data_IF_288075492886
#
_entry.id   IF_288075492886
#
_cell.length_a   1.000
_cell.length_b   1.000
_cell.length_c   1.000
_cell.angle_alpha   90.00
_cell.angle_beta   90.00
_cell.angle_gamma   90.00
#
_symmetry.space_group_name_H-M   'P 1'
#
loop_
_entity.id
_entity.type
_entity.pdbx_description
1 polymer ?
#
# COMPACT_ATOMS: atom_id res chain seq x y z
N UNK A 1 52.26 82.75 6.02
CA UNK A 1 53.15 81.31 5.19
C UNK A 1 52.11 80.23 4.70
N UNK A 2 52.42 80.13 3.30
CA UNK A 2 51.82 79.17 2.54
C UNK A 2 51.23 77.38 3.36
N UNK A 3 50.02 77.41 2.87
CA UNK A 3 49.63 75.91 1.97
C UNK A 3 48.06 76.08 1.91
N UNK A 4 47.54 75.45 0.55
CA UNK A 4 45.93 75.21 0.48
C UNK A 4 46.40 73.99 -0.09
N UNK A 5 45.17 72.84 0.07
CA UNK A 5 44.69 71.72 -0.56
C UNK A 5 42.98 71.64 -0.18
N UNK A 6 42.23 72.29 -1.36
CA UNK A 6 42.00 70.96 -1.92
C UNK A 6 40.23 70.10 -1.76
N UNK A 7 39.23 70.55 -1.90
CA UNK A 7 37.82 70.02 -2.07
C UNK A 7 38.02 68.72 -3.02
N UNK A 8 37.34 67.79 -2.41
CA UNK A 8 36.84 66.57 -3.39
C UNK A 8 35.20 66.14 -3.02
N UNK A 9 34.21 66.50 -3.26
CA UNK A 9 32.67 65.70 -3.43
C UNK A 9 32.74 64.91 -4.45
N UNK A 10 32.58 63.83 -4.36
CA UNK A 10 31.46 62.56 -5.21
C UNK A 10 31.04 61.93 -4.52
N UNK A 11 29.28 61.84 -4.25
CA UNK A 11 29.21 61.50 -5.67
C UNK A 11 28.23 60.25 -6.11
N UNK A 12 27.86 59.58 -5.40
CA UNK A 12 27.71 58.00 -5.04
C UNK A 12 26.50 57.50 -4.56
N UNK A 13 25.72 57.65 -5.50
CA UNK A 13 24.20 57.07 -5.51
C UNK A 13 24.70 55.67 -5.65
N UNK A 14 23.72 54.74 -4.96
CA UNK A 14 24.04 53.55 -4.79
C UNK A 14 22.50 52.95 -5.46
N UNK A 15 22.77 53.18 -7.01
CA UNK A 15 21.53 52.54 -7.60
C UNK A 15 21.93 50.56 -7.77
N UNK A 16 21.15 50.41 -6.97
CA UNK A 16 20.85 48.93 -7.17
C UNK A 16 20.50 48.60 -8.48
N UNK A 17 21.02 47.68 -8.86
CA UNK A 17 20.52 47.10 -10.13
C UNK A 17 19.10 46.04 -9.91
N UNK A 18 17.78 47.07 -10.49
CA UNK A 18 16.41 46.13 -9.87
C UNK A 18 16.09 45.03 -11.03
N UNK A 19 17.56 44.11 -10.83
CA UNK A 19 17.57 42.50 -11.52
C UNK A 19 17.73 41.57 -10.69
N UNK A 20 18.22 42.35 -9.20
CA UNK A 20 18.06 41.22 -8.25
C UNK A 20 16.74 41.19 -7.47
N UNK A 21 15.60 40.91 -8.33
CA UNK A 21 13.89 40.44 -7.93
C UNK A 21 14.21 38.94 -7.52
N UNK A 22 14.71 39.04 -6.07
CA UNK A 22 14.47 37.17 -5.81
C UNK A 22 13.28 36.73 -5.74
N UNK A 23 13.48 35.88 -6.85
CA UNK A 23 12.45 35.22 -7.36
C UNK A 23 11.76 34.11 -6.31
N UNK A 24 10.44 34.63 -5.89
CA UNK A 24 9.92 33.99 -5.11
C UNK A 24 9.80 32.23 -5.02
N UNK A 25 9.95 31.96 -3.46
CA UNK A 25 11.14 31.33 -3.41
C UNK A 25 9.71 29.89 -4.11
N UNK A 26 10.05 28.75 -4.49
CA UNK A 26 8.83 28.51 -5.10
C UNK A 26 7.76 27.39 -3.76
N UNK A 27 6.99 27.17 -3.86
CA UNK A 27 6.21 26.70 -2.53
C UNK A 27 6.12 25.68 -2.32
N UNK A 28 6.66 24.87 -1.10
CA UNK A 28 7.35 23.57 -0.56
C UNK A 28 5.73 22.86 -1.17
N UNK A 29 4.73 23.32 -0.74
CA UNK A 29 3.83 21.94 -1.44
C UNK A 29 3.53 21.78 -3.13
N UNK A 30 4.26 22.70 -3.61
CA UNK A 30 4.00 22.76 -5.32
C UNK A 30 5.26 21.94 -5.83
N UNK A 31 6.33 21.74 -5.35
CA UNK A 31 7.60 20.95 -5.11
C UNK A 31 7.37 19.12 -4.73
N UNK A 32 6.36 19.37 -3.32
CA UNK A 32 6.28 18.28 -2.95
C UNK A 32 5.23 17.34 -3.82
N UNK A 33 4.17 18.17 -4.58
CA UNK A 33 3.44 17.60 -5.51
C UNK A 33 4.34 17.25 -6.69
N UNK A 34 4.89 17.88 -7.61
CA UNK A 34 5.88 17.41 -8.44
C UNK A 34 6.84 16.10 -8.20
N UNK A 35 7.53 15.75 -7.24
CA UNK A 35 7.95 15.04 -6.84
C UNK A 35 6.88 13.93 -6.62
N UNK A 36 5.94 13.72 -6.06
CA UNK A 36 4.56 12.89 -5.94
C UNK A 36 4.47 12.62 -7.50
N UNK A 37 4.15 13.42 -8.52
CA UNK A 37 3.12 13.25 -9.81
C UNK A 37 4.62 12.47 -10.13
N UNK A 38 5.94 13.01 -10.18
CA UNK A 38 7.45 12.68 -11.22
C UNK A 38 7.32 11.00 -10.49
N UNK A 39 7.12 10.81 -9.15
CA UNK A 39 7.57 9.25 -8.71
C UNK A 39 5.93 8.24 -9.03
N UNK A 40 5.12 8.74 -9.05
CA UNK A 40 4.16 8.03 -10.25
C UNK A 40 4.19 7.89 -11.03
N UNK A 41 4.55 8.93 -12.23
CA UNK A 41 4.88 8.58 -13.59
C UNK A 41 5.94 7.32 -13.89
N UNK A 42 7.09 7.67 -12.59
CA UNK A 42 8.02 6.42 -12.80
C UNK A 42 7.46 5.22 -12.69
N UNK A 43 6.47 4.85 -11.67
CA UNK A 43 6.50 3.65 -11.41
C UNK A 43 5.25 3.23 -12.27
N UNK A 44 4.62 4.30 -13.04
CA UNK A 44 3.78 3.49 -14.19
C UNK A 44 4.35 3.55 -15.30
N UNK A 45 5.87 4.29 -15.51
CA UNK A 45 6.38 3.75 -16.84
C UNK A 45 6.80 2.09 -16.51
N UNK A 46 7.78 2.27 -15.16
CA UNK A 46 8.29 0.87 -14.96
C UNK A 46 7.35 -0.35 -15.15
N UNK A 47 5.77 -0.13 -14.56
CA UNK A 47 5.11 -1.11 -14.99
C UNK A 47 4.56 -1.64 -16.76
N UNK A 48 4.51 -0.40 -17.35
CA UNK A 48 4.15 -0.43 -18.53
C UNK A 48 5.45 -0.76 -19.52
N UNK A 49 6.26 -0.80 -19.16
CA UNK A 49 7.83 -0.93 -19.64
C UNK A 49 7.71 -2.96 -19.07
N UNK A 50 7.58 -3.04 -18.16
CA UNK A 50 7.82 -4.44 -17.83
C UNK A 50 6.99 -5.48 -18.23
N UNK A 51 5.55 -5.41 -18.60
CA UNK A 51 4.53 -5.58 -19.45
C UNK A 51 4.65 -5.73 -20.79
N UNK A 52 5.72 -4.93 -21.70
CA UNK A 52 5.95 -4.98 -22.89
C UNK A 52 4.82 -4.23 -24.03
N UNK A 53 3.84 -3.25 -23.40
CA UNK A 53 2.85 -3.26 -24.48
C UNK A 53 3.06 -2.33 -25.45
N UNK A 54 2.74 -2.63 -26.85
CA UNK A 54 3.08 -1.84 -28.17
C UNK A 54 2.64 -0.54 -28.36
N UNK A 55 2.95 0.42 -29.07
CA UNK A 55 2.68 1.58 -29.38
C UNK A 55 0.61 1.37 -30.13
N UNK A 56 0.84 0.31 -30.46
CA UNK A 56 -0.88 -0.32 -31.24
C UNK A 56 -1.82 -0.16 -30.24
N UNK A 57 -1.00 -1.54 -29.31
CA UNK A 57 -1.93 -1.52 -27.85
C UNK A 57 -2.22 -0.26 -26.83
N UNK A 58 -1.09 0.63 -26.91
CA UNK A 58 -1.29 2.03 -26.21
C UNK A 58 -2.18 2.69 -26.97
N UNK A 59 -2.25 3.07 -27.86
CA UNK A 59 -3.23 4.11 -28.71
C UNK A 59 -4.63 3.15 -28.41
N UNK A 60 -4.83 1.92 -28.37
CA UNK A 60 -6.39 1.27 -28.51
C UNK A 60 -6.63 1.60 -26.58
N UNK A 61 -5.85 1.49 -25.51
CA UNK A 61 -6.62 1.51 -24.62
C UNK A 61 -6.28 2.91 -24.46
N UNK A 62 -5.54 3.93 -24.44
CA UNK A 62 -5.62 5.48 -24.34
C UNK A 62 -7.34 5.99 -24.13
N UNK A 63 -7.72 5.81 -25.23
CA UNK A 63 -9.54 6.22 -25.41
C UNK A 63 -10.27 5.92 -23.54
N UNK A 64 -10.14 4.73 -23.79
CA UNK A 64 -10.63 3.89 -22.50
C UNK A 64 -10.33 4.05 -21.14
N UNK A 65 -9.14 5.00 -21.24
CA UNK A 65 -8.46 5.23 -19.75
C UNK A 65 -8.85 6.97 -19.64
N UNK A 66 -9.16 7.54 -20.48
CA UNK A 66 -9.45 8.76 -20.60
C UNK A 66 -10.93 8.90 -20.30
N UNK A 67 -12.01 8.37 -21.04
CA UNK A 67 -12.85 8.26 -20.59
C UNK A 67 -12.92 7.77 -18.92
N UNK A 68 -11.98 7.09 -18.50
CA UNK A 68 -12.42 6.35 -16.95
C UNK A 68 -11.99 7.49 -16.09
N UNK A 69 -10.91 8.16 -16.35
CA UNK A 69 -10.35 9.40 -15.85
C UNK A 69 -11.60 10.53 -15.79
N UNK A 70 -11.75 11.08 -16.85
CA UNK A 70 -13.10 11.56 -16.79
C UNK A 70 -14.18 11.20 -15.99
N UNK A 71 -14.53 10.37 -16.10
CA UNK A 71 -15.63 10.25 -15.14
C UNK A 71 -15.71 9.92 -14.20
N UNK A 72 -14.42 9.46 -13.17
CA UNK A 72 -14.03 9.53 -12.06
C UNK A 72 -13.80 11.05 -11.47
N UNK A 73 -13.47 12.30 -12.30
CA UNK A 73 -13.26 13.28 -11.60
C UNK A 73 -14.97 13.99 -11.81
N UNK A 74 -15.64 13.65 -12.79
CA UNK A 74 -16.78 13.91 -12.33
C UNK A 74 -17.77 13.95 -11.33
N UNK A 75 -17.60 12.23 -11.11
CA UNK A 75 -17.81 11.38 -9.79
C UNK A 75 -17.48 12.33 -8.13
N UNK A 76 -16.01 12.59 -8.52
CA UNK A 76 -15.15 12.96 -7.82
C UNK A 76 -15.72 15.15 -7.10
N UNK A 77 -16.10 15.39 -8.39
CA UNK A 77 -16.59 16.73 -7.96
C UNK A 77 -17.86 17.07 -7.56
N UNK A 78 -18.85 15.84 -8.08
CA UNK A 78 -20.10 15.99 -7.71
C UNK A 78 -20.45 15.73 -6.13
N UNK A 79 -19.27 14.61 -5.94
CA UNK A 79 -19.51 14.34 -4.53
C UNK A 79 -18.75 15.33 -3.64
N UNK A 80 -17.98 15.97 -3.83
CA UNK A 80 -17.48 17.25 -3.38
C UNK A 80 -17.88 18.50 -2.82
N UNK A 81 -19.11 18.56 -3.92
CA UNK A 81 -20.09 19.34 -3.89
C UNK A 81 -21.30 19.13 -3.24
N UNK A 82 -21.22 18.34 -2.77
CA UNK A 82 -22.48 17.37 -2.27
C UNK A 82 -21.92 17.62 -0.53
N UNK A 83 -20.59 17.75 -0.56
CA UNK A 83 -19.50 17.65 1.21
C UNK A 83 -19.56 19.40 1.68
N UNK A 84 -19.29 19.88 0.21
CA UNK A 84 -19.53 21.52 0.67
C UNK A 84 -20.72 21.99 1.67
N UNK A 85 -21.65 21.34 0.71
CA UNK A 85 -22.92 21.72 1.49
C UNK A 85 -23.58 21.61 2.56
N UNK A 86 -22.59 20.42 3.14
CA UNK A 86 -23.14 19.89 4.78
C UNK A 86 -22.14 20.58 5.23
N UNK A 87 -20.86 20.91 4.89
CA UNK A 87 -19.97 21.71 5.79
C UNK A 87 -20.18 23.13 5.72
N UNK A 88 -20.83 23.63 5.39
CA UNK A 88 -21.37 25.02 5.62
C UNK A 88 -22.54 24.81 7.24
N UNK A 89 -23.42 23.64 6.76
CA UNK A 89 -24.33 23.18 7.77
C UNK A 89 -23.91 22.56 9.30
N UNK A 90 -22.62 22.08 9.10
CA UNK A 90 -22.30 21.84 10.00
C UNK A 90 -21.33 22.84 10.71
N UNK A 91 -20.33 23.76 10.11
CA UNK A 91 -20.11 25.17 10.37
C UNK A 91 -21.26 26.29 11.24
N UNK A 92 -21.97 26.25 10.75
CA UNK A 92 -23.64 26.85 11.59
C UNK A 92 -23.98 26.06 12.91
N UNK A 93 -23.67 24.74 12.90
CA UNK A 93 -24.06 24.19 14.15
C UNK A 93 -23.30 24.18 15.04
N UNK A 94 -21.97 24.07 14.85
CA UNK A 94 -20.79 24.17 15.89
C UNK A 94 -20.44 25.93 16.37
N UNK A 95 -20.98 26.88 15.80
CA UNK A 95 -21.01 28.05 15.88
C UNK A 95 -22.35 28.27 17.03
N UNK A 96 -23.48 27.56 16.67
CA UNK A 96 -24.39 27.64 17.95
C UNK A 96 -24.17 26.69 19.04
N UNK A 97 -23.58 25.78 19.08
CA UNK A 97 -23.28 24.67 20.29
C UNK A 97 -21.67 25.89 21.04
N UNK A 98 -20.84 26.72 20.35
CA UNK A 98 -20.21 27.41 20.90
C UNK A 98 -20.64 28.69 21.87
N UNK A 99 -22.33 29.05 21.06
CA UNK A 99 -22.77 29.99 21.55
C UNK A 99 -23.88 29.20 22.99
N UNK A 100 -23.49 28.41 23.17
CA UNK A 100 -24.09 27.93 24.25
C UNK A 100 -25.11 26.75 23.92
N UNK A 101 -25.73 26.53 22.83
CA UNK A 101 -26.52 25.91 22.37
C UNK A 101 -26.46 24.09 22.71
N UNK A 102 -27.48 23.47 22.68
CA UNK A 102 -26.80 22.24 22.72
C UNK A 102 -26.83 21.34 20.67
N UNK A 103 -25.41 21.30 20.86
CA UNK A 103 -24.93 20.24 20.18
C UNK A 103 -26.09 19.15 19.75
N UNK A 104 -25.99 18.46 18.71
CA UNK A 104 -27.04 17.60 17.81
C UNK A 104 -26.11 16.78 17.74
N UNK A 105 -26.51 15.27 17.91
CA UNK A 105 -25.68 14.22 16.96
C UNK A 105 -26.39 14.32 15.27
N UNK A 106 -27.06 14.61 15.13
CA UNK A 106 -27.75 14.01 13.67
C UNK A 106 -27.05 14.38 12.48
N UNK A 107 -26.06 15.80 12.50
CA UNK A 107 -25.51 16.16 11.84
C UNK A 107 -24.51 15.29 11.54
N UNK A 108 -23.61 15.02 12.11
CA UNK A 108 -22.14 14.32 12.37
C UNK A 108 -22.80 12.94 11.75
N UNK A 109 -23.70 12.30 12.11
CA UNK A 109 -24.26 11.08 12.13
C UNK A 109 -24.35 10.91 10.70
N UNK A 110 -24.94 11.99 9.94
CA UNK A 110 -25.54 12.60 8.41
C UNK A 110 -24.27 12.70 7.35
N UNK A 111 -23.02 13.28 7.95
CA UNK A 111 -21.48 13.35 7.38
C UNK A 111 -20.94 12.09 7.22
N UNK A 112 -20.94 11.56 8.62
CA UNK A 112 -20.12 9.77 8.36
C UNK A 112 -21.13 9.03 7.47
N UNK A 113 -22.32 9.19 7.11
CA UNK A 113 -23.03 8.55 6.07
C UNK A 113 -22.34 8.55 4.97
N UNK A 114 -22.54 10.49 4.57
CA UNK A 114 -22.09 10.91 3.25
C UNK A 114 -20.96 10.35 2.78
N UNK A 115 -20.07 10.81 3.88
CA UNK A 115 -18.73 10.16 3.35
C UNK A 115 -18.74 8.65 3.10
N UNK A 116 -19.11 7.71 4.13
CA UNK A 116 -19.47 5.81 3.91
C UNK A 116 -19.45 5.89 2.15
N UNK A 117 -21.37 6.19 1.79
CA UNK A 117 -22.00 6.43 1.04
C UNK A 117 -20.89 6.96 -0.48
N UNK A 118 -20.28 7.82 -0.27
CA UNK A 118 -19.26 8.41 -1.66
C UNK A 118 -18.10 7.37 -1.69
N UNK A 119 -17.30 6.95 -0.82
CA UNK A 119 -16.45 6.30 -0.68
C UNK A 119 -17.48 4.70 -1.53
N UNK A 120 -18.52 3.97 -1.02
CA UNK A 120 -19.03 3.05 -1.56
C UNK A 120 -19.35 3.52 -3.13
N UNK A 121 -19.83 4.39 -3.68
CA UNK A 121 -20.21 4.57 -4.95
C UNK A 121 -18.53 5.14 -5.75
N UNK A 122 -17.37 5.47 -5.32
CA UNK A 122 -16.51 5.62 -5.88
C UNK A 122 -15.81 4.67 -6.37
N UNK A 123 -15.90 3.36 -5.26
CA UNK A 123 -15.48 2.04 -4.91
C UNK A 123 -16.05 1.49 -6.57
N UNK A 124 -17.44 1.37 -6.60
CA UNK A 124 -18.33 0.72 -7.68
C UNK A 124 -17.81 1.11 -8.80
N UNK A 125 -17.72 2.74 -9.30
CA UNK A 125 -17.54 2.95 -10.57
C UNK A 125 -15.66 2.73 -10.74
N UNK A 126 -14.78 2.74 -10.09
CA UNK A 126 -13.49 2.34 -10.14
C UNK A 126 -13.84 0.95 -10.33
N UNK A 127 -14.55 0.04 -9.92
CA UNK A 127 -14.86 -1.52 -10.11
C UNK A 127 -15.07 -1.14 -11.69
N UNK A 128 -16.21 -0.89 -11.60
CA UNK A 128 -16.83 -0.47 -13.08
C UNK A 128 -15.80 -0.77 -14.45
N UNK A 129 -14.89 0.41 -13.78
CA UNK A 129 -14.29 1.08 -14.93
C UNK A 129 -13.18 0.10 -14.93
N UNK A 130 -12.02 -0.54 -13.78
CA UNK A 130 -11.46 -1.65 -14.19
C UNK A 130 -11.75 -2.70 -14.91
N UNK A 131 -13.39 -3.51 -15.23
CA UNK A 131 -13.98 -4.41 -15.61
C UNK A 131 -13.80 -4.02 -17.08
N UNK A 132 -14.37 -2.70 -17.65
CA UNK A 132 -14.03 -1.99 -18.91
C UNK A 132 -13.13 -1.87 -19.17
N UNK A 133 -11.88 -1.50 -18.65
CA UNK A 133 -10.33 -2.14 -19.36
C UNK A 133 -9.49 -3.07 -19.15
N UNK A 134 -10.20 -4.27 -18.45
CA UNK A 134 -9.65 -5.61 -18.28
C UNK A 134 -10.38 -6.20 -19.48
N UNK A 135 -11.67 -6.19 -20.13
CA UNK A 135 -12.22 -6.16 -21.63
C UNK A 135 -11.66 -5.83 -22.84
N UNK A 136 -11.36 -4.34 -22.47
CA UNK A 136 -9.67 -4.06 -23.98
C UNK A 136 -8.75 -4.24 -23.82
N UNK A 137 -8.22 -4.88 -22.56
CA UNK A 137 -7.40 -5.43 -22.43
C UNK A 137 -6.89 -7.06 -23.08
N UNK A 138 -7.97 -7.97 -22.59
CA UNK A 138 -8.27 -9.19 -22.58
C UNK A 138 -8.50 -9.23 -24.45
N UNK A 139 -8.87 -8.36 -25.18
CA UNK A 139 -8.91 -8.18 -26.69
C UNK A 139 -7.80 -7.94 -27.26
N UNK A 140 -6.95 -7.23 -26.58
CA UNK A 140 -5.80 -6.25 -27.59
C UNK A 140 -4.63 -7.42 -27.09
N UNK A 141 -4.23 -7.82 -25.91
CA UNK A 141 -2.74 -8.46 -25.10
C UNK A 141 -2.90 -9.51 -25.91
N UNK A 142 -1.86 -10.65 -25.83
CA UNK A 142 -1.48 -11.47 -25.72
C UNK A 142 -1.88 -12.38 -24.26
N UNK A 143 -2.01 -13.64 -24.23
CA UNK A 143 -2.39 -13.78 -22.94
C UNK A 143 -0.86 -14.16 -22.30
N UNK A 144 0.55 -14.33 -22.93
CA UNK A 144 1.57 -13.97 -21.96
C UNK A 144 2.14 -12.73 -21.20
N UNK A 145 1.68 -11.33 -22.15
CA UNK A 145 1.34 -9.87 -21.28
C UNK A 145 0.40 -9.67 -20.46
N UNK A 146 -0.70 -10.69 -20.49
CA UNK A 146 -1.74 -10.39 -19.14
C UNK A 146 -0.73 -11.62 -17.85
N UNK A 147 -0.23 -12.41 -18.14
CA UNK A 147 0.03 -13.20 -17.17
C UNK A 147 1.47 -12.34 -16.63
N UNK A 148 2.20 -11.44 -17.45
CA UNK A 148 3.26 -10.90 -17.23
C UNK A 148 2.71 -9.31 -16.11
N UNK A 149 1.48 -9.26 -16.37
CA UNK A 149 1.20 -7.84 -15.41
C UNK A 149 0.88 -8.47 -14.35
N UNK A 150 -0.40 -9.89 -14.15
CA UNK A 150 -0.05 -9.85 -13.05
C UNK A 150 1.32 -10.29 -12.79
N UNK A 151 2.46 -10.71 -12.90
CA UNK A 151 3.65 -10.67 -12.38
C UNK A 151 4.13 -9.64 -11.65
N UNK A 152 4.05 -8.70 -12.42
CA UNK A 152 4.88 -7.12 -12.21
C UNK A 152 4.16 -6.64 -11.37
N UNK A 153 2.63 -6.71 -11.00
CA UNK A 153 1.63 -5.98 -9.97
C UNK A 153 2.09 -7.08 -8.62
N UNK A 154 2.37 -7.74 -8.89
CA UNK A 154 2.98 -8.69 -7.35
C UNK A 154 4.66 -8.23 -6.79
N UNK A 155 5.38 -8.36 -8.12
CA UNK A 155 6.64 -7.62 -7.44
C UNK A 155 6.66 -6.19 -7.26
N UNK A 156 5.91 -5.35 -7.91
CA UNK A 156 6.18 -4.02 -7.70
C UNK A 156 4.89 -3.75 -5.31
N UNK A 157 3.96 -4.69 -5.94
CA UNK A 157 3.19 -4.80 -4.47
C UNK A 157 4.45 -5.37 -3.20
N UNK A 158 5.03 -6.21 -3.37
CA UNK A 158 5.99 -6.49 -2.49
C UNK A 158 7.10 -5.75 -2.39
N UNK A 159 7.84 -5.13 -3.31
CA UNK A 159 8.75 -4.03 -3.07
C UNK A 159 8.16 -2.69 -2.58
N UNK A 160 7.02 -2.06 -2.86
CA UNK A 160 6.19 -1.21 -1.76
C UNK A 160 5.94 -1.67 -0.70
N UNK A 161 5.56 -2.75 -0.28
CA UNK A 161 5.59 -3.03 1.08
C UNK A 161 6.79 -3.43 1.89
N UNK A 162 8.17 -3.59 1.22
CA UNK A 162 9.18 -3.24 1.90
C UNK A 162 9.57 -2.03 2.17
N UNK A 163 9.08 -1.20 1.20
CA UNK A 163 9.47 0.46 1.52
C UNK A 163 8.78 0.99 2.58
N UNK A 164 7.41 0.64 2.53
CA UNK A 164 6.37 0.94 3.74
C UNK A 164 7.01 0.54 5.25
N UNK A 165 7.41 -0.81 4.90
CA UNK A 165 7.85 -1.72 6.35
C UNK A 165 9.28 -1.02 6.38
N UNK A 166 10.29 -0.50 5.64
CA UNK A 166 11.50 0.28 6.07
C UNK A 166 11.28 1.69 6.54
N UNK A 167 10.66 2.18 5.98
CA UNK A 167 9.91 3.65 6.03
C UNK A 167 9.28 3.66 7.93
N UNK A 168 8.70 2.39 8.38
CA UNK A 168 7.83 1.90 9.48
C UNK A 168 9.11 1.89 10.48
N UNK A 169 9.83 0.64 9.57
CA UNK A 169 11.05 0.70 10.67
C UNK A 169 11.92 1.95 10.95
N UNK A 170 12.36 2.59 9.98
CA UNK A 170 13.06 4.12 10.71
C UNK A 170 12.14 4.97 11.31
N UNK A 171 11.05 4.82 11.35
CA UNK A 171 9.97 5.89 11.84
C UNK A 171 9.96 5.53 13.29
N UNK A 172 10.38 4.51 14.27
CA UNK A 172 9.85 3.15 15.34
C UNK A 172 10.78 3.08 15.66
N UNK A 173 12.31 3.75 15.96
CA UNK A 173 13.27 2.99 17.05
C UNK A 173 12.66 2.65 18.26
N UNK A 174 11.66 3.12 18.39
CA UNK A 174 11.26 2.98 20.14
C UNK A 174 9.49 2.48 20.44
N UNK A 175 8.69 2.24 18.74
CA UNK A 175 7.25 2.03 19.21
C UNK A 175 6.86 0.78 19.62
N UNK A 176 5.64 0.29 19.98
CA UNK A 176 5.15 -1.16 20.16
C UNK A 176 4.74 -1.76 18.83
N UNK A 177 4.64 -1.17 17.52
CA UNK A 177 3.84 -1.76 16.33
C UNK A 177 5.22 -2.39 15.86
N UNK A 178 4.68 -4.16 16.49
CA UNK A 178 6.11 -5.35 15.88
C UNK A 178 5.80 -6.04 14.80
N UNK A 179 5.12 -6.49 14.15
CA UNK A 179 4.81 -8.21 13.58
C UNK A 179 6.29 -8.66 13.47
N UNK A 180 6.67 -8.25 12.66
CA UNK A 180 8.00 -8.78 11.98
C UNK A 180 9.64 -8.46 13.07
N UNK A 181 9.47 -7.16 13.39
CA UNK A 181 10.61 -6.91 14.05
C UNK A 181 10.30 -7.65 15.62
N UNK A 182 9.27 -7.62 16.08
CA UNK A 182 8.86 -8.49 17.76
C UNK A 182 9.22 -10.13 17.19
N UNK A 183 8.79 -10.60 16.22
CA UNK A 183 8.82 -12.08 16.00
C UNK A 183 10.13 -12.12 15.95
N UNK A 184 11.16 -11.18 15.18
CA UNK A 184 12.21 -11.59 14.82
C UNK A 184 13.17 -11.39 15.99
N UNK A 185 12.90 -10.67 17.02
CA UNK A 185 13.06 -10.51 18.43
C UNK A 185 13.09 -11.77 19.94
N UNK A 186 11.53 -12.13 19.54
CA UNK A 186 11.68 -13.11 19.91
C UNK A 186 11.81 -14.36 19.47
N UNK A 187 12.37 -14.64 18.22
CA UNK A 187 13.06 -16.07 17.57
C UNK A 187 14.71 -15.87 18.06
N UNK A 188 15.09 -14.98 18.21
CA UNK A 188 16.16 -14.24 18.26
C UNK A 188 16.48 -14.54 19.75
N UNK A 189 15.73 -14.25 20.67
CA UNK A 189 15.88 -14.76 22.18
C UNK A 189 15.17 -15.96 22.69
N UNK A 190 14.97 -16.91 21.91
CA UNK A 190 13.98 -18.06 22.02
C UNK A 190 15.39 -18.69 22.95
N UNK A 191 15.23 -19.27 23.36
CA UNK A 191 16.18 -20.50 24.65
C UNK A 191 17.22 -21.30 23.32
N UNK A 192 17.98 -22.06 23.52
CA UNK A 192 18.83 -23.11 22.22
C UNK A 192 17.88 -24.42 22.73
N UNK A 193 17.45 -24.88 23.38
CA UNK A 193 17.08 -26.30 23.81
C UNK A 193 15.18 -25.69 23.14
N UNK A 194 14.37 -24.62 23.13
CA UNK A 194 12.93 -24.40 22.97
C UNK A 194 13.21 -23.99 21.21
N UNK A 195 14.65 -23.50 20.86
CA UNK A 195 14.94 -23.43 19.52
C UNK A 195 14.96 -24.75 18.86
N UNK A 196 15.74 -25.30 19.47
CA UNK A 196 15.89 -26.63 19.05
C UNK A 196 15.15 -27.47 18.70
N UNK A 197 13.68 -27.51 19.84
CA UNK A 197 12.73 -28.28 19.34
C UNK A 197 11.68 -27.52 18.48
N UNK A 198 11.67 -26.42 18.06
CA UNK A 198 11.09 -25.38 16.66
C UNK A 198 11.65 -26.26 15.45
N UNK A 199 13.40 -26.22 15.49
CA UNK A 199 13.34 -26.67 14.56
C UNK A 199 13.51 -27.88 13.92
N UNK A 200 13.56 -28.66 15.06
CA UNK A 200 13.15 -30.76 15.03
C UNK A 200 11.11 -30.65 14.77
N UNK A 201 10.53 -29.46 15.08
CA UNK A 201 8.86 -29.79 14.91
C UNK A 201 8.88 -29.23 13.14
N UNK A 202 9.34 -28.49 12.77
CA UNK A 202 9.61 -28.10 11.53
C UNK A 202 10.30 -28.77 10.58
N UNK A 203 11.51 -29.64 10.98
CA UNK A 203 11.80 -30.86 10.14
C UNK A 203 10.85 -32.38 10.29
N UNK A 204 10.08 -32.30 11.53
CA UNK A 204 9.27 -33.94 11.61
C UNK A 204 7.98 -33.57 11.28
N UNK A 205 7.90 -32.41 10.45
CA UNK A 205 6.69 -32.22 9.88
C UNK A 205 5.50 -31.55 11.54
N UNK A 206 5.66 -31.26 12.20
CA UNK A 206 4.71 -31.73 13.46
C UNK A 206 4.34 -30.98 13.98
N UNK A 207 2.70 -30.64 13.43
CA UNK A 207 2.32 -29.35 13.91
C UNK A 207 1.39 -29.09 15.67
N UNK A 208 1.79 -29.93 15.67
CA UNK A 208 0.83 -29.85 17.39
C UNK A 208 2.51 -29.53 18.14
N UNK A 209 3.48 -29.63 17.66
CA UNK A 209 4.44 -28.62 18.47
C UNK A 209 4.73 -28.57 17.95
N UNK A 210 4.39 -27.10 16.91
CA UNK A 210 5.13 -25.75 16.11
C UNK A 210 3.87 -24.86 16.70
N UNK A 211 2.15 -25.23 16.90
CA UNK A 211 1.43 -24.50 17.32
C UNK A 211 1.62 -23.51 18.63
N UNK A 212 2.57 -23.67 19.76
CA UNK A 212 2.80 -23.10 20.72
C UNK A 212 3.47 -21.95 20.53
N UNK A 213 4.62 -22.29 19.19
CA UNK A 213 5.53 -21.27 19.13
C UNK A 213 5.22 -20.37 18.10
N UNK A 214 4.22 -21.12 17.45
CA UNK A 214 3.14 -20.14 16.06
C UNK A 214 2.35 -18.52 16.68
N UNK A 215 1.76 -19.09 17.88
CA UNK A 215 0.74 -18.59 18.89
C UNK A 215 2.09 -17.34 19.65
N UNK A 216 3.10 -17.61 20.00
CA UNK A 216 3.98 -16.71 20.74
C UNK A 216 4.99 -15.56 19.43
N UNK A 217 4.57 -16.34 18.17
CA UNK A 217 5.07 -15.30 17.34
C UNK A 217 4.41 -14.15 16.99
N UNK A 218 2.38 -14.59 17.01
CA UNK A 218 1.47 -13.69 16.54
C UNK A 218 0.96 -13.23 17.90
N UNK A 219 0.99 -11.85 18.34
CA UNK A 219 0.24 -11.24 19.68
C UNK A 219 -1.18 -11.48 19.39
N UNK A 220 -1.45 -12.08 20.69
CA UNK A 220 -2.87 -12.19 20.75
C UNK A 220 -4.31 -11.34 20.63
N UNK A 221 -3.82 -10.01 20.17
CA UNK A 221 -4.86 -9.51 19.99
C UNK A 221 -5.71 -9.02 18.48
N UNK A 222 -4.65 -9.97 17.27
CA UNK A 222 -4.61 -9.52 15.90
C UNK A 222 -4.78 -10.22 14.61
N UNK A 223 -4.68 -11.27 15.17
CA UNK A 223 -3.97 -12.12 13.41
C UNK A 223 -4.90 -13.52 13.49
N UNK A 224 -5.22 -13.99 13.98
CA UNK A 224 -5.79 -15.66 14.41
C UNK A 224 -7.22 -15.70 15.62
N UNK A 225 -7.96 -15.39 15.47
CA UNK A 225 -9.04 -15.43 16.23
C UNK A 225 -10.34 -16.43 15.25
N UNK A 226 -9.63 -16.68 14.41
CA UNK A 226 -10.57 -17.64 13.51
C UNK A 226 -9.91 -19.02 12.64
N UNK A 227 -7.61 -19.36 13.47
CA UNK A 227 -7.46 -20.46 13.17
C UNK A 227 -7.81 -21.49 14.36
N UNK A 228 -7.82 -20.89 15.27
CA UNK A 228 -7.21 -21.74 16.31
C UNK A 228 -8.73 -22.12 17.34
N UNK A 229 -9.99 -21.74 17.58
CA UNK A 229 -10.87 -22.33 18.22
C UNK A 229 -12.01 -23.22 17.77
N UNK A 230 -11.67 -24.27 18.81
CA UNK A 230 -13.07 -25.17 18.79
C UNK A 230 -14.03 -25.01 19.38
N UNK A 231 -15.18 -24.96 18.02
CA UNK A 231 -16.45 -23.85 18.02
C UNK A 231 -16.98 -24.25 19.79
N UNK A 232 -17.23 -23.35 20.40
CA UNK A 232 -17.97 -23.11 21.87
C UNK A 232 -19.24 -23.15 21.26
N UNK A 233 -20.33 -23.29 22.33
CA UNK A 233 -21.52 -23.37 21.72
C UNK A 233 -22.33 -21.40 22.16
N UNK A 234 -22.71 -21.16 21.55
CA UNK A 234 -24.09 -20.75 21.52
C UNK A 234 -23.74 -19.22 22.51
N UNK A 235 -23.63 -17.69 22.00
CA UNK A 235 -24.01 -16.72 22.21
C UNK A 235 -24.93 -16.01 21.50
N UNK A 236 -26.36 -15.21 21.94
CA UNK A 236 -27.14 -14.65 21.06
C UNK A 236 -26.89 -13.40 20.77
N UNK A 237 -26.29 -13.43 19.14
CA UNK A 237 -26.35 -12.17 18.54
C UNK A 237 -27.35 -12.10 17.91
N UNK A 238 -27.64 -10.77 17.37
CA UNK A 238 -29.12 -9.58 17.01
C UNK A 238 -29.55 -10.47 15.48
N UNK A 239 -30.29 -10.88 15.47
CA UNK A 239 -31.13 -11.26 14.16
C UNK A 239 -31.00 -10.17 13.33
N UNK A 240 -30.49 -11.46 12.06
CA UNK A 240 -30.27 -10.52 10.33
C UNK A 240 -29.51 -11.09 9.50
N UNK A 241 -28.30 -11.64 9.65
CA UNK A 241 -27.34 -12.19 9.01
C UNK A 241 -26.94 -13.64 8.99
N UNK A 242 -27.94 -14.12 8.19
CA UNK A 242 -27.75 -15.47 7.40
C UNK A 242 -26.41 -15.84 7.40
N UNK A 243 -25.96 -16.47 8.03
CA UNK A 243 -24.45 -17.19 8.05
C UNK A 243 -24.16 -18.66 7.20
N UNK A 244 -24.21 -17.78 5.61
CA UNK A 244 -23.36 -18.64 4.52
C UNK A 244 -22.28 -19.58 5.31
N UNK A 245 -21.96 -20.84 5.38
CA UNK A 245 -20.73 -21.32 5.39
C UNK A 245 -19.74 -20.27 4.75
N UNK A 246 -19.34 -20.01 5.79
CA UNK A 246 -18.02 -18.83 5.25
C UNK A 246 -17.41 -19.66 4.59
N UNK A 247 -16.45 -19.38 3.42
CA UNK A 247 -15.38 -19.88 2.51
C UNK A 247 -14.55 -20.70 3.74
N UNK A 248 -14.46 -22.41 3.50
CA UNK A 248 -13.11 -22.79 4.67
C UNK A 248 -11.99 -21.67 4.63
N UNK A 249 -11.22 -21.87 5.95
CA UNK A 249 -9.97 -20.83 5.48
C UNK A 249 -9.24 -22.22 5.32
N UNK A 250 -8.36 -21.74 4.27
CA UNK A 250 -7.12 -22.77 3.93
C UNK A 250 -6.08 -23.19 4.87
N UNK A 251 -6.84 -24.53 5.14
CA UNK A 251 -6.10 -25.26 5.90
C UNK A 251 -4.55 -25.39 5.32
N UNK A 252 -3.62 -24.61 6.21
CA UNK A 252 -2.13 -24.89 5.42
C UNK A 252 -1.77 -26.22 6.09
N UNK A 253 -1.69 -27.04 4.51
CA UNK A 253 -1.41 -28.45 4.88
C UNK A 253 0.11 -28.08 5.27
N UNK A 254 0.96 -28.31 6.06
CA UNK A 254 2.47 -28.93 6.68
C UNK A 254 3.12 -29.82 6.40
N UNK A 255 2.23 -30.91 6.09
CA UNK A 255 2.99 -32.30 4.95
C UNK A 255 3.43 -31.37 3.83
N UNK A 256 3.29 -30.16 3.59
CA UNK A 256 3.65 -30.14 1.74
C UNK A 256 4.62 -30.03 1.66
N UNK A 257 5.64 -30.50 0.99
CA UNK A 257 7.03 -30.47 1.07
C UNK A 257 7.27 -28.66 0.37
N UNK A 258 6.62 -27.71 0.06
CA UNK A 258 6.74 -26.63 -0.41
C UNK A 258 6.41 -25.59 1.10
N UNK A 259 5.59 -25.72 1.74
CA UNK A 259 5.21 -25.38 3.26
C UNK A 259 6.34 -25.81 4.50
N UNK A 260 6.67 -26.51 4.45
CA UNK A 260 8.07 -26.80 4.93
C UNK A 260 9.36 -26.84 4.68
N UNK A 261 9.56 -26.54 3.53
CA UNK A 261 10.55 -25.40 2.70
C UNK A 261 10.96 -24.42 3.29
N UNK A 262 9.07 -23.69 2.72
CA UNK A 262 9.01 -22.24 3.24
C UNK A 262 9.69 -21.54 4.96
N UNK A 263 8.98 -22.55 5.18
CA UNK A 263 8.76 -22.61 6.98
C UNK A 263 10.81 -22.72 7.47
N UNK A 264 11.21 -23.67 6.68
CA UNK A 264 13.14 -23.42 6.85
C UNK A 264 13.46 -22.66 6.52
N UNK A 265 13.05 -22.27 5.99
CA UNK A 265 13.85 -20.98 5.04
C UNK A 265 13.77 -19.21 6.00
N UNK A 266 12.15 -19.37 6.50
CA UNK A 266 12.11 -18.70 7.77
C UNK A 266 13.23 -18.88 8.85
N UNK A 267 13.17 -19.84 9.29
CA UNK A 267 14.25 -20.42 10.32
C UNK A 267 15.52 -20.37 10.26
N UNK A 268 15.98 -20.50 8.83
CA UNK A 268 17.03 -20.51 8.04
C UNK A 268 17.89 -18.54 8.86
N UNK A 269 16.72 -17.28 8.10
CA UNK A 269 16.45 -16.16 8.31
C UNK A 269 16.78 -15.91 10.01
N UNK A 270 16.13 -16.30 10.88
CA UNK A 270 16.05 -16.28 12.12
C UNK A 270 17.69 -16.54 13.10
N UNK A 271 17.71 -18.15 12.55
CA UNK A 271 19.39 -18.42 12.98
C UNK A 271 20.54 -17.52 12.27
N UNK A 272 20.30 -16.95 11.17
CA UNK A 272 20.95 -16.12 11.06
C UNK A 272 21.04 -14.59 12.28
N UNK A 273 19.81 -14.42 12.15
CA UNK A 273 19.72 -12.86 13.17
C UNK A 273 19.95 -13.53 14.72
N UNK A 274 20.32 -14.11 15.11
CA UNK A 274 20.68 -14.91 16.28
C UNK A 274 22.16 -15.23 16.49
N UNK A 275 22.79 -15.58 15.62
CA UNK A 275 24.44 -15.75 15.58
C UNK A 275 24.85 -14.24 15.52
N UNK A 276 24.15 -13.33 14.94
CA UNK A 276 24.96 -11.83 14.94
C UNK A 276 24.92 -11.49 16.24
N UNK A 277 26.06 -10.75 16.85
CA UNK A 277 26.33 -10.43 17.90
C UNK A 277 25.11 -8.85 18.13
N UNK A 278 24.64 -8.74 19.31
CA UNK A 278 24.11 -7.95 19.59
C UNK A 278 24.38 -6.43 18.74
N UNK A 279 25.06 -5.50 18.47
CA UNK A 279 25.32 -4.26 17.92
C UNK A 279 25.56 -4.54 16.64
N UNK A 280 25.48 -5.44 16.18
CA UNK A 280 25.61 -5.87 14.26
C UNK A 280 24.02 -6.41 13.76
N UNK A 281 23.47 -7.16 14.72
CA UNK A 281 21.90 -7.50 14.85
C UNK A 281 21.15 -5.87 14.68
N UNK A 282 21.16 -4.94 16.13
CA UNK A 282 20.64 -3.78 16.27
C UNK A 282 20.55 -3.01 14.53
N UNK A 283 21.37 -3.14 14.41
CA UNK A 283 21.91 -2.39 12.72
C UNK A 283 21.50 -3.25 11.68
N UNK A 284 21.25 -4.65 11.66
CA UNK A 284 20.81 -4.97 10.33
C UNK A 284 19.24 -5.55 11.03
N UNK A 285 18.88 -5.45 11.85
CA UNK A 285 17.45 -5.65 12.32
C UNK A 285 16.33 -5.39 11.52
N UNK A 286 16.20 -4.06 10.83
CA UNK A 286 15.10 -3.77 9.65
C UNK A 286 15.11 -4.05 8.73
N UNK A 287 16.54 -5.07 7.86
CA UNK A 287 16.67 -5.39 7.15
C UNK A 287 16.18 -7.23 7.05
N UNK A 288 16.66 -7.65 8.52
CA UNK A 288 16.61 -9.35 8.69
C UNK A 288 14.80 -9.43 8.95
N UNK A 289 14.05 -8.22 9.32
CA UNK A 289 12.75 -8.42 9.71
C UNK A 289 12.14 -8.19 8.22
N UNK A 290 12.11 -6.89 7.25
CA UNK A 290 11.75 -6.95 6.06
C UNK A 290 11.91 -8.35 5.22
N UNK A 291 13.05 -8.63 5.27
CA UNK A 291 13.64 -10.37 4.80
C UNK A 291 12.18 -11.48 5.04
N UNK A 292 12.17 -11.28 6.44
CA UNK A 292 11.29 -12.52 7.08
C UNK A 292 10.23 -12.35 7.07
N UNK A 293 9.18 -10.81 6.27
CA UNK A 293 8.39 -10.80 5.97
C UNK A 293 8.31 -11.39 4.41
N UNK A 294 8.70 -10.93 4.01
CA UNK A 294 9.10 -11.36 2.45
C UNK A 294 8.91 -12.57 2.18
N UNK A 295 9.54 -13.68 2.89
CA UNK A 295 9.64 -15.07 2.97
C UNK A 295 8.18 -15.67 3.62
N UNK A 296 7.60 -14.83 4.96
CA UNK A 296 6.32 -15.52 4.88
C UNK A 296 5.26 -15.06 3.91
N UNK A 297 5.05 -13.74 3.51
CA UNK A 297 4.62 -13.52 2.18
C UNK A 297 4.78 -14.25 1.28
N UNK A 298 5.59 -14.83 0.61
CA UNK A 298 6.18 -15.65 -0.33
C UNK A 298 5.28 -17.18 -0.20
N UNK A 299 5.70 -17.70 1.56
CA UNK A 299 5.29 -18.66 1.52
C UNK A 299 3.62 -18.97 1.58
N UNK A 300 3.03 -17.94 1.77
CA UNK A 300 1.14 -18.04 2.17
C UNK A 300 0.85 -17.95 0.57
N UNK A 301 1.50 -17.59 -0.20
CA UNK A 301 1.32 -17.41 -2.16
C UNK A 301 1.35 -18.27 -2.31
N UNK A 302 2.80 -19.41 -1.69
CA UNK A 302 2.52 -20.66 -2.14
C UNK A 302 1.70 -21.90 -1.62
N UNK A 303 0.95 -21.64 -0.42
CA UNK A 303 0.41 -22.00 0.12
C UNK A 303 -1.29 -22.61 -0.89
N UNK A 304 -1.49 -21.34 -0.87
CA UNK A 304 -3.11 -20.65 -1.50
C UNK A 304 -2.71 -21.51 -2.71
N UNK A 305 -1.60 -21.27 -3.93
CA UNK A 305 -1.42 -22.25 -5.19
C UNK A 305 -1.25 -23.47 -5.03
N UNK A 306 -1.12 -24.01 -3.91
CA UNK A 306 -0.86 -25.72 -3.81
C UNK A 306 -2.40 -26.19 -3.04
N UNK A 307 -3.07 -25.52 -2.68
CA UNK A 307 -4.14 -26.00 -1.70
C UNK A 307 -5.32 -26.12 -2.80
N UNK A 308 -5.09 -26.27 -4.20
CA UNK A 308 -5.62 -27.31 -5.42
C UNK A 308 -7.11 -26.64 -5.33
N UNK A 309 -7.74 -25.43 -5.54
CA UNK A 309 -8.55 -24.84 -6.17
C UNK A 309 -8.29 -24.36 -7.30
N UNK A 310 -8.16 -25.22 -8.51
CA UNK A 310 -8.09 -24.39 -9.69
C UNK A 310 -8.83 -22.92 -9.85
N UNK A 311 -10.10 -22.91 -9.53
CA UNK A 311 -11.01 -21.68 -9.41
C UNK A 311 -10.16 -20.66 -8.33
N UNK A 312 -9.84 -20.60 -7.33
CA UNK A 312 -9.01 -19.79 -6.19
C UNK A 312 -7.84 -19.39 -6.76
N UNK A 313 -7.20 -19.81 -7.44
CA UNK A 313 -5.96 -19.64 -9.05
C UNK A 313 -6.20 -18.74 -9.94
N UNK A 314 -7.12 -18.83 -10.71
CA UNK A 314 -7.91 -17.73 -11.61
C UNK A 314 -8.54 -16.76 -11.03
N UNK A 315 -9.52 -16.78 -9.68
CA UNK A 315 -9.56 -15.85 -8.77
C UNK A 315 -8.77 -14.89 -8.41
N UNK A 316 -7.33 -15.30 -8.00
CA UNK A 316 -6.09 -14.78 -7.48
C UNK A 316 -5.75 -14.04 -8.94
N UNK A 317 -5.40 -14.70 -9.80
CA UNK A 317 -4.78 -13.92 -11.53
C UNK A 317 -5.85 -12.68 -11.74
N UNK A 318 -7.15 -12.97 -11.80
CA UNK A 318 -8.32 -11.75 -12.27
C UNK A 318 -7.96 -10.58 -10.84
N UNK A 319 -7.83 -11.16 -9.26
CA UNK A 319 -7.49 -10.20 -8.66
C UNK A 319 -6.42 -9.68 -9.05
N UNK A 320 -5.10 -9.80 -9.22
CA UNK A 320 -4.22 -9.57 -9.37
C UNK A 320 -3.87 -8.28 -10.13
N UNK A 321 -4.40 -9.37 -11.47
CA UNK A 321 -5.23 -8.28 -12.92
C UNK A 321 -5.63 -6.98 -12.69
N UNK A 322 -6.98 -7.40 -11.89
CA UNK A 322 -7.52 -6.17 -11.37
C UNK A 322 -6.36 -4.73 -10.55
N UNK A 323 -5.83 -5.70 -9.87
CA UNK A 323 -5.28 -4.59 -8.95
C UNK A 323 -3.97 -3.64 -9.89
N UNK A 324 -3.43 -4.56 -10.86
CA UNK A 324 -2.52 -4.06 -12.06
C UNK A 324 -3.50 -2.85 -12.73
N UNK A 325 -4.89 -3.38 -13.08
CA UNK A 325 -5.61 -2.34 -13.77
C UNK A 325 -5.81 -0.44 -12.97
N UNK A 326 -6.30 -1.11 -11.59
CA UNK A 326 -6.58 -0.08 -10.21
C UNK A 326 -5.22 0.86 -10.21
N UNK A 327 -4.10 0.22 -10.14
CA UNK A 327 -3.09 0.70 -9.33
C UNK A 327 -2.69 1.82 -11.02
N UNK A 328 -2.12 0.93 -11.87
CA UNK A 328 -1.25 1.58 -12.88
C UNK A 328 -1.94 1.92 -14.25
N UNK A 329 -2.91 1.60 -14.67
CA UNK A 329 -3.93 2.19 -15.73
C UNK A 329 -5.17 3.25 -15.71
N UNK A 330 -5.57 2.89 -14.23
CA UNK A 330 -6.92 3.92 -13.49
C UNK A 330 -6.14 4.88 -12.60
N UNK A 331 -4.96 5.27 -12.88
CA UNK A 331 -3.98 6.24 -11.87
C UNK A 331 -4.72 7.24 -12.99
N UNK A 332 -4.73 8.65 -11.98
CA UNK A 332 -4.60 10.04 -12.75
C UNK A 332 -3.44 10.32 -13.58
N UNK A 333 -2.43 9.90 -13.64
CA UNK A 333 -1.19 9.94 -14.32
C UNK A 333 -1.12 9.10 -15.55
N UNK A 334 -2.16 8.14 -15.67
CA UNK A 334 -1.49 6.86 -16.72
C UNK A 334 -1.93 7.83 -17.89
N UNK A 335 -2.69 8.42 -18.45
CA UNK A 335 -3.09 8.93 -19.52
C UNK A 335 -1.65 10.02 -20.50
N UNK A 336 -1.21 10.74 -19.28
CA UNK A 336 -0.08 11.61 -19.50
C UNK A 336 1.09 10.96 -19.92
N UNK A 337 1.47 9.80 -18.70
CA UNK A 337 2.35 8.93 -19.16
C UNK A 337 2.51 8.43 -20.93
N UNK A 338 1.23 7.32 -20.80
CA UNK A 338 0.86 6.84 -22.10
C UNK A 338 1.06 7.94 -23.26
N UNK A 339 0.37 9.28 -23.31
CA UNK A 339 0.86 10.02 -24.14
C UNK A 339 1.88 10.53 -24.70
N UNK A 340 2.76 10.52 -23.66
CA UNK A 340 4.31 11.19 -24.00
C UNK A 340 5.08 9.99 -24.43
N UNK A 341 4.88 8.60 -23.56
CA UNK A 341 5.13 7.47 -24.80
C UNK A 341 4.84 7.04 -26.19
N UNK A 342 4.00 7.98 -26.59
CA UNK A 342 3.87 7.34 -27.82
C UNK A 342 3.95 8.84 -28.50
N UNK A 343 4.39 10.09 -27.59
CA UNK A 343 5.07 11.08 -28.59
C UNK A 343 3.52 12.11 -28.85
N UNK A 344 2.88 11.97 -28.67
CA UNK A 344 1.41 12.83 -28.60
C UNK A 344 1.33 14.21 -27.85
N UNK A 345 1.56 15.30 -27.97
CA UNK A 345 1.42 16.31 -27.12
C UNK A 345 0.67 16.40 -26.29
N UNK A 346 1.01 17.11 -24.99
CA UNK A 346 -0.02 17.54 -23.81
C UNK A 346 -1.05 18.54 -24.23
N UNK A 347 -2.28 18.41 -24.57
CA UNK A 347 -3.66 18.76 -24.83
C UNK A 347 -4.10 19.52 -23.51
#
# INVERSE_FOLDING_TARGET
MKRAVILFVLGGGLLLPAWAQEKPAPDPLDGAREARDTAEDLEILRALNAVGLTNTQLQRLLPVLEDAQRRLRQRDAADAAEIQDLQSALAAERRQALAGGQVTTPMEERYRQLVAAQGRRRQELVDERARAIHRTLVGSVSAPQLAQMVETSGQLARERRRAEWQAQANRFQGGPFRPGGAALDRLRDLPPAQWDQLRQAVAGGNIERMAPFLRQLIPEGRGLRGMAQPGGPGGPGPAGRRGGPGPGRPRIDLNNPQVRSAIGAMLDLAEQARSLPAPDYAAQRSTLAAGLADRFLSTMQTIRRTSGEPQVAQQEQDDDLRQFIIRYLLSSRAPVVIREKLGVPRG
#
